data_IF_526173265588
#
_entry.id   IF_526173265588
#
_cell.length_a   1.000
_cell.length_b   1.000
_cell.length_c   1.000
_cell.angle_alpha   90.00
_cell.angle_beta   90.00
_cell.angle_gamma   90.00
#
_symmetry.space_group_name_H-M   'P 1'
#
loop_
_entity.id
_entity.type
_entity.pdbx_description
1 polymer ?
#
# COMPACT_ATOMS: atom_id res chain seq x y z
N UNK A 1 -8.56 -11.59 -2.60
CA UNK A 1 -9.07 -12.17 -2.09
C UNK A 1 -8.82 -13.60 -1.68
N UNK A 2 -8.66 -14.14 -0.08
CA UNK A 2 -8.36 -15.35 0.27
C UNK A 2 -9.00 -16.08 -0.73
N UNK A 3 -8.12 -17.37 -1.10
CA UNK A 3 -8.88 -18.85 -1.74
C UNK A 3 -8.66 -20.07 -0.55
N UNK A 4 -9.54 -21.26 -0.88
CA UNK A 4 -9.35 -22.22 -0.32
C UNK A 4 -8.62 -23.07 -1.40
N UNK A 5 -7.82 -23.92 -0.69
CA UNK A 5 -7.53 -25.35 -1.63
C UNK A 5 -6.80 -26.19 -0.33
N UNK A 6 -6.85 -27.45 -1.20
CA UNK A 6 -6.95 -28.68 -0.90
C UNK A 6 -5.56 -29.73 -1.39
N UNK A 7 -4.77 -29.47 -0.36
CA UNK A 7 -3.27 -30.62 -1.49
C UNK A 7 -3.67 -32.01 -1.34
N UNK A 8 -4.72 -32.85 -2.18
CA UNK A 8 -4.68 -34.78 -2.28
C UNK A 8 -5.86 -34.45 -0.76
N UNK A 9 -5.67 -35.00 0.11
CA UNK A 9 -6.44 -34.94 1.22
C UNK A 9 -5.77 -34.20 2.63
N UNK A 10 -5.56 -33.25 2.51
CA UNK A 10 -4.08 -32.14 3.71
C UNK A 10 -4.85 -30.58 3.21
N UNK A 11 -5.56 -30.08 4.41
CA UNK A 11 -5.66 -28.87 4.52
C UNK A 11 -4.48 -28.18 4.85
N UNK A 12 -3.27 -28.70 5.10
CA UNK A 12 -2.26 -27.71 5.04
C UNK A 12 -1.29 -27.53 3.66
N UNK A 13 -2.21 -26.69 2.95
CA UNK A 13 -1.57 -25.72 1.82
C UNK A 13 -0.05 -24.97 2.20
N UNK A 14 0.51 -24.52 3.22
CA UNK A 14 1.86 -24.40 3.16
C UNK A 14 2.58 -25.16 3.34
N UNK A 15 2.58 -26.53 3.85
CA UNK A 15 3.16 -27.85 3.79
C UNK A 15 3.93 -27.68 3.17
N UNK A 16 2.93 -27.76 1.59
CA UNK A 16 3.32 -28.03 0.38
C UNK A 16 3.69 -27.09 -1.05
N UNK A 17 3.41 -25.50 -0.23
CA UNK A 17 3.65 -24.67 -0.99
C UNK A 17 4.75 -23.69 -0.86
N UNK A 18 5.44 -22.92 -1.41
CA UNK A 18 6.08 -22.05 -0.79
C UNK A 18 5.80 -20.62 -1.42
N UNK A 19 5.12 -19.26 -0.73
CA UNK A 19 4.38 -18.52 -1.77
C UNK A 19 5.73 -16.97 -1.51
N UNK A 20 6.09 -16.23 -2.70
CA UNK A 20 7.07 -14.99 -2.18
C UNK A 20 6.26 -14.13 -3.24
N UNK A 21 7.19 -12.83 -3.29
CA UNK A 21 6.63 -12.12 -3.99
C UNK A 21 7.00 -12.16 -5.28
N UNK A 22 7.86 -12.78 -5.45
CA UNK A 22 9.08 -13.09 -6.83
C UNK A 22 8.90 -14.70 -7.70
N UNK A 23 8.76 -15.67 -6.66
CA UNK A 23 8.31 -16.98 -7.17
C UNK A 23 7.14 -17.97 -6.79
N UNK A 24 6.59 -18.63 -7.16
CA UNK A 24 5.88 -19.57 -6.21
C UNK A 24 6.72 -20.99 -6.31
N UNK A 25 7.06 -21.61 -5.20
CA UNK A 25 7.46 -23.22 -5.24
C UNK A 25 6.20 -24.32 -4.59
N UNK A 26 5.62 -25.02 -5.80
CA UNK A 26 4.99 -25.92 -5.08
C UNK A 26 5.68 -27.73 -5.54
N UNK A 27 4.96 -28.49 -4.59
CA UNK A 27 5.35 -29.91 -4.49
C UNK A 27 4.95 -30.64 -5.75
N UNK A 28 5.84 -31.32 -6.07
CA UNK A 28 4.96 -32.59 -6.98
C UNK A 28 4.15 -33.78 -6.56
N UNK A 29 3.02 -33.63 -7.23
CA UNK A 29 2.20 -35.09 -7.20
C UNK A 29 0.80 -34.56 -6.39
N UNK A 30 0.62 -33.15 -6.30
CA UNK A 30 -0.88 -32.48 -6.27
C UNK A 30 -1.81 -32.87 -7.56
N UNK A 31 -3.54 -32.47 -7.39
CA UNK A 31 -3.84 -32.70 -8.25
C UNK A 31 -3.84 -31.57 -9.56
N UNK A 32 -4.94 -31.60 -10.30
CA UNK A 32 -5.16 -30.67 -11.16
C UNK A 32 -5.70 -29.42 -10.91
N UNK A 33 -6.89 -29.84 -9.57
CA UNK A 33 -7.16 -28.78 -9.38
C UNK A 33 -6.52 -27.74 -8.11
N UNK A 34 -5.08 -28.71 -7.40
CA UNK A 34 -4.43 -27.86 -6.78
C UNK A 34 -3.49 -26.82 -7.71
N UNK A 35 -3.31 -27.21 -8.65
CA UNK A 35 -2.21 -26.43 -9.64
C UNK A 35 -2.34 -25.53 -10.03
N UNK A 36 -3.85 -25.35 -10.35
CA UNK A 36 -4.74 -24.63 -11.19
C UNK A 36 -5.36 -23.66 -10.77
N UNK A 37 -5.62 -23.46 -9.17
CA UNK A 37 -5.78 -22.70 -8.16
C UNK A 37 -4.84 -21.25 -8.29
N UNK A 38 -2.99 -22.02 -8.01
CA UNK A 38 -1.78 -21.26 -7.83
C UNK A 38 -1.92 -20.48 -9.58
N UNK A 39 -2.19 -21.93 -10.63
CA UNK A 39 -1.78 -21.07 -11.92
C UNK A 39 -2.60 -19.65 -12.02
N UNK A 40 -3.91 -19.90 -11.99
CA UNK A 40 -4.79 -18.66 -12.00
C UNK A 40 -5.14 -17.66 -11.11
N UNK A 41 -4.20 -17.49 -10.05
CA UNK A 41 -3.96 -16.39 -9.20
C UNK A 41 -2.25 -15.41 -9.57
N UNK A 42 -1.85 -16.63 -9.89
CA UNK A 42 0.01 -16.38 -9.95
C UNK A 42 0.81 -16.40 -11.24
N UNK A 43 0.10 -17.21 -12.19
CA UNK A 43 0.66 -17.45 -13.60
C UNK A 43 0.97 -16.30 -14.53
N UNK A 44 0.70 -14.84 -14.30
CA UNK A 44 0.71 -14.01 -15.06
C UNK A 44 1.78 -12.68 -14.48
N UNK A 45 2.31 -13.26 -12.74
CA UNK A 45 2.91 -12.55 -12.38
C UNK A 45 4.00 -13.07 -11.67
N UNK A 46 4.16 -14.30 -11.69
CA UNK A 46 5.20 -14.54 -10.81
C UNK A 46 5.42 -16.32 -11.32
N UNK A 47 6.69 -17.52 -11.67
CA UNK A 47 7.37 -18.06 -12.12
C UNK A 47 6.53 -19.14 -11.22
N UNK A 48 5.49 -20.24 -11.20
CA UNK A 48 5.73 -21.60 -10.45
C UNK A 48 6.34 -22.94 -10.67
N UNK A 49 7.10 -23.14 -9.51
CA UNK A 49 7.91 -24.39 -9.81
C UNK A 49 7.99 -25.25 -8.79
N UNK A 50 7.66 -26.38 -10.02
CA UNK A 50 7.32 -27.95 -9.07
C UNK A 50 8.45 -28.36 -8.83
N UNK A 51 8.77 -28.74 -7.75
CA UNK A 51 10.11 -29.37 -7.29
C UNK A 51 9.75 -30.25 -6.05
N UNK A 52 10.92 -30.94 -5.62
CA UNK A 52 11.27 -31.80 -4.67
C UNK A 52 12.47 -30.70 -3.44
N UNK A 53 12.16 -31.12 -2.47
CA UNK A 53 13.32 -30.62 -2.06
C UNK A 53 13.72 -31.80 -0.77
N UNK A 54 15.35 -31.81 -1.23
CA UNK A 54 15.72 -33.26 -0.30
C UNK A 54 14.76 -34.46 -0.38
N UNK A 55 14.29 -34.96 -1.56
CA UNK A 55 13.54 -36.23 -1.88
C UNK A 55 11.97 -36.19 -1.59
N UNK A 56 11.96 -34.74 -1.00
CA UNK A 56 10.84 -34.66 0.16
C UNK A 56 9.93 -33.61 -0.45
N UNK A 57 8.40 -33.59 -0.22
CA UNK A 57 7.18 -33.15 -0.98
C UNK A 57 6.69 -32.18 -0.04
N UNK A 58 7.43 -31.82 1.26
CA UNK A 58 6.94 -30.76 2.36
C UNK A 58 8.26 -29.74 1.79
N UNK A 59 8.13 -29.03 1.27
CA UNK A 59 8.83 -27.98 0.14
C UNK A 59 8.57 -26.52 1.17
N UNK A 60 7.66 -25.84 1.64
CA UNK A 60 7.19 -24.98 2.37
C UNK A 60 8.04 -25.12 4.05
N UNK A 61 7.96 -26.05 4.39
CA UNK A 61 8.34 -26.40 5.58
C UNK A 61 9.93 -26.08 5.61
N UNK A 62 10.22 -26.80 4.84
CA UNK A 62 12.02 -27.58 4.50
C UNK A 62 12.73 -25.93 4.01
N UNK A 63 12.04 -25.07 3.02
CA UNK A 63 12.47 -23.80 2.87
C UNK A 63 11.76 -22.77 3.09
N UNK A 64 12.60 -21.36 3.19
CA UNK A 64 12.36 -19.93 3.93
C UNK A 64 13.03 -19.43 2.54
N UNK A 65 12.08 -18.49 2.51
CA UNK A 65 12.96 -17.30 1.23
C UNK A 65 11.91 -16.25 1.13
N UNK A 66 12.14 -14.75 0.50
CA UNK A 66 11.38 -13.91 0.27
C UNK A 66 12.00 -13.73 -1.30
N UNK A 67 11.47 -12.36 -1.85
CA UNK A 67 12.08 -11.74 -3.14
C UNK A 67 12.93 -12.29 -3.59
N UNK A 68 14.55 -11.63 -2.82
CA UNK A 68 15.48 -12.06 -3.22
C UNK A 68 16.27 -13.06 -3.07
N UNK A 69 16.34 -13.89 -2.05
CA UNK A 69 16.66 -15.10 -1.77
C UNK A 69 15.40 -16.15 -1.23
N UNK A 70 16.63 -17.35 -1.89
CA UNK A 70 15.94 -18.96 -1.52
C UNK A 70 17.06 -19.86 -0.31
N UNK A 71 16.47 -20.23 0.48
CA UNK A 71 17.28 -20.63 1.65
C UNK A 71 16.56 -23.07 1.47
N UNK A 72 17.70 -23.07 1.03
CA UNK A 72 17.48 -24.58 0.61
C UNK A 72 18.52 -25.45 1.93
N UNK A 73 17.36 -25.92 2.35
CA UNK A 73 18.55 -27.21 3.61
C UNK A 73 19.63 -27.78 2.94
N UNK A 74 20.77 -28.76 3.79
CA UNK A 74 21.77 -29.14 3.21
C UNK A 74 21.09 -30.54 2.56
N UNK A 75 20.44 -31.29 2.58
CA UNK A 75 19.73 -32.39 2.28
C UNK A 75 19.14 -32.40 0.77
N UNK A 76 19.05 -31.00 0.61
CA UNK A 76 19.09 -30.97 -1.47
C UNK A 76 19.82 -31.18 -2.23
N UNK A 77 19.49 -31.98 -3.03
CA UNK A 77 20.08 -32.74 -4.04
C UNK A 77 20.76 -31.56 -5.48
N UNK A 78 21.90 -31.91 -5.39
CA UNK A 78 22.50 -31.10 -6.88
C UNK A 78 21.66 -30.66 -8.15
N UNK A 79 20.93 -32.07 -8.41
CA UNK A 79 19.89 -31.79 -9.56
C UNK A 79 18.93 -30.98 -9.05
N UNK A 80 18.04 -30.88 -8.36
CA UNK A 80 16.85 -30.41 -7.39
C UNK A 80 17.48 -29.11 -7.28
N UNK A 81 18.76 -28.55 -7.00
CA UNK A 81 19.07 -27.19 -6.56
C UNK A 81 19.51 -26.55 -8.36
N UNK A 82 20.26 -27.17 -8.82
CA UNK A 82 20.29 -27.46 -10.57
C UNK A 82 18.84 -26.58 -11.06
N UNK A 83 17.91 -27.21 -11.20
CA UNK A 83 16.67 -27.03 -11.33
C UNK A 83 15.88 -25.83 -10.75
N UNK A 84 16.20 -25.55 -9.82
CA UNK A 84 15.30 -24.25 -8.84
C UNK A 84 16.11 -22.48 -9.42
N UNK A 85 18.04 -23.01 -9.65
CA UNK A 85 18.60 -22.11 -10.38
C UNK A 85 17.93 -21.91 -11.55
N UNK A 86 17.68 -22.91 -12.52
CA UNK A 86 17.37 -22.67 -14.03
C UNK A 86 15.95 -22.14 -14.04
N UNK A 87 15.20 -22.53 -12.84
CA UNK A 87 13.64 -21.79 -13.16
C UNK A 87 13.26 -20.68 -12.24
N UNK A 88 13.94 -19.94 -11.23
CA UNK A 88 13.77 -18.89 -10.72
C UNK A 88 14.41 -18.12 -11.20
N UNK A 89 13.83 -16.24 -10.98
CA UNK A 89 14.86 -15.62 -11.41
C UNK A 89 16.08 -15.21 -11.62
N UNK A 90 16.84 -14.69 -12.21
CA UNK A 90 18.17 -14.60 -12.05
C UNK A 90 18.46 -13.70 -10.81
N UNK A 91 18.12 -12.83 -9.87
CA UNK A 91 17.79 -11.86 -8.99
C UNK A 91 17.87 -12.82 -7.73
N UNK A 92 17.47 -13.98 -7.46
CA UNK A 92 16.66 -15.22 -6.60
C UNK A 92 18.04 -15.39 -6.22
N UNK A 93 18.91 -15.30 -5.00
CA UNK A 93 19.78 -16.16 -4.49
C UNK A 93 19.72 -17.42 -3.72
N UNK A 94 19.87 -18.35 -4.73
CA UNK A 94 19.65 -19.86 -3.79
C UNK A 94 20.93 -20.11 -3.52
N UNK A 95 20.77 -20.52 -2.12
CA UNK A 95 21.91 -20.79 -1.31
C UNK A 95 21.63 -22.20 0.17
N UNK A 96 22.57 -22.98 -0.21
CA UNK A 96 22.02 -24.08 1.01
C UNK A 96 23.02 -23.90 2.42
N UNK A 97 21.90 -24.00 3.32
CA UNK A 97 22.19 -23.69 4.60
C UNK A 97 22.36 -25.28 5.22
N UNK A 98 23.55 -25.50 5.71
CA UNK A 98 22.93 -26.60 7.21
C UNK A 98 23.17 -26.43 8.74
N UNK A 99 21.73 -26.62 8.81
CA UNK A 99 21.40 -26.20 9.91
C UNK A 99 20.59 -27.40 10.57
N UNK A 100 20.98 -27.53 12.02
CA UNK A 100 20.95 -28.91 12.47
C UNK A 100 19.77 -29.15 13.97
N UNK A 101 18.95 -27.70 13.85
CA UNK A 101 18.25 -27.47 15.06
C UNK A 101 16.46 -27.99 14.21
N UNK A 102 16.05 -27.31 13.26
CA UNK A 102 14.74 -27.94 12.71
C UNK A 102 14.56 -26.69 11.59
N UNK A 103 13.85 -27.84 10.72
CA UNK A 103 13.73 -27.16 8.88
C UNK A 103 13.49 -25.96 8.91
N UNK A 104 14.36 -25.00 7.99
CA UNK A 104 14.80 -23.98 7.33
C UNK A 104 13.48 -23.08 7.70
N UNK A 105 11.96 -23.71 7.32
CA UNK A 105 10.71 -23.47 6.90
C UNK A 105 9.98 -22.88 8.73
N UNK A 106 10.01 -24.03 9.43
CA UNK A 106 10.05 -23.72 10.72
C UNK A 106 10.65 -22.44 11.65
N UNK A 107 12.11 -22.32 11.56
CA UNK A 107 12.59 -22.26 12.18
C UNK A 107 12.63 -19.86 11.46
N UNK A 108 12.04 -20.22 10.36
CA UNK A 108 12.32 -18.69 10.43
C UNK A 108 10.84 -18.44 9.19
N UNK A 109 10.52 -16.74 9.92
CA UNK A 109 9.73 -16.48 8.94
C UNK A 109 10.18 -15.07 8.67
N UNK A 110 9.90 -14.82 7.43
CA UNK A 110 10.37 -13.59 6.67
C UNK A 110 9.70 -13.02 5.47
N UNK A 111 9.62 -11.65 5.56
CA UNK A 111 8.98 -11.03 4.16
C UNK A 111 9.91 -10.36 3.75
N UNK A 112 9.73 -8.94 2.69
CA UNK A 112 11.30 -8.83 1.70
C UNK A 112 12.09 -7.65 2.79
N UNK A 113 11.39 -7.57 4.19
CA UNK A 113 12.08 -6.02 4.95
C UNK A 113 12.73 -6.89 6.03
N UNK A 114 11.95 -8.25 6.81
CA UNK A 114 12.58 -8.42 8.05
C UNK A 114 12.13 -9.74 8.39
N UNK A 115 13.25 -10.58 8.92
CA UNK A 115 13.19 -11.79 8.89
C UNK A 115 13.06 -12.19 10.81
N UNK A 116 12.25 -12.93 11.36
CA UNK A 116 12.16 -13.30 12.51
C UNK A 116 12.91 -15.44 12.44
N UNK A 117 13.93 -14.99 13.29
CA UNK A 117 14.14 -16.23 13.67
C UNK A 117 14.44 -17.04 14.73
N UNK A 118 14.44 -18.57 14.84
CA UNK A 118 14.73 -18.74 16.34
C UNK A 118 16.01 -18.38 17.47
N UNK A 119 15.81 -18.20 18.21
CA UNK A 119 17.13 -17.97 19.03
C UNK A 119 17.78 -18.49 19.18
N UNK A 120 18.24 -19.45 19.36
CA UNK A 120 19.22 -21.07 19.17
C UNK A 120 19.59 -21.15 17.91
N UNK A 121 20.09 -20.53 16.51
CA UNK A 121 20.88 -20.23 15.76
C UNK A 121 22.00 -19.94 15.97
N UNK A 122 23.02 -20.49 14.97
CA UNK A 122 24.05 -20.07 15.11
C UNK A 122 24.65 -18.89 14.14
N UNK A 123 25.64 -17.71 15.12
CA UNK A 123 25.50 -16.51 14.23
C UNK A 123 25.96 -16.75 12.73
N UNK A 124 26.88 -17.45 12.30
CA UNK A 124 26.95 -18.46 10.87
C UNK A 124 26.13 -17.93 10.20
N UNK A 125 25.15 -18.77 10.50
CA UNK A 125 23.34 -19.29 9.75
C UNK A 125 22.66 -17.64 9.63
N UNK A 126 22.71 -16.74 10.63
CA UNK A 126 22.18 -15.60 10.50
C UNK A 126 22.76 -14.68 9.89
N UNK A 127 24.45 -14.34 9.95
CA UNK A 127 25.17 -13.97 8.85
C UNK A 127 23.87 -14.43 7.23
N UNK A 128 24.49 -15.55 6.85
CA UNK A 128 24.22 -15.51 5.70
C UNK A 128 22.60 -15.71 5.26
N UNK A 129 21.78 -15.98 6.67
CA UNK A 129 19.88 -15.75 6.44
C UNK A 129 19.99 -14.21 5.64
N UNK A 130 20.59 -12.86 6.75
CA UNK A 130 20.38 -11.58 6.39
C UNK A 130 21.32 -11.17 5.09
N UNK A 131 22.55 -12.06 4.82
CA UNK A 131 23.15 -11.87 3.18
C UNK A 131 21.90 -12.17 2.30
N UNK A 132 21.70 -13.74 2.37
CA UNK A 132 20.71 -14.32 0.99
C UNK A 132 19.92 -13.58 0.75
N UNK A 133 18.73 -13.36 1.88
CA UNK A 133 17.55 -12.54 1.85
C UNK A 133 17.74 -11.39 1.80
N UNK A 134 18.78 -10.30 1.88
CA UNK A 134 18.63 -9.08 2.35
C UNK A 134 17.86 -8.45 2.88
N UNK A 135 17.47 -8.63 4.45
CA UNK A 135 16.94 -8.55 5.53
C UNK A 135 17.31 -8.38 6.86
N UNK A 136 16.85 -7.55 7.60
CA UNK A 136 17.10 -7.82 9.27
C UNK A 136 16.84 -9.24 9.85
N UNK A 137 17.82 -9.71 10.59
CA UNK A 137 17.58 -10.60 10.94
C UNK A 137 16.64 -10.23 12.62
N UNK A 138 15.64 -11.00 13.64
CA UNK A 138 15.76 -10.47 14.92
C UNK A 138 15.19 -12.10 15.26
N UNK A 139 16.27 -12.32 16.29
CA UNK A 139 16.06 -13.68 17.23
C UNK A 139 14.68 -13.52 18.21
N UNK A 140 13.34 -14.00 17.97
CA UNK A 140 12.41 -13.77 18.60
C UNK A 140 11.68 -15.10 19.12
N UNK A 141 10.47 -14.96 19.86
CA UNK A 141 9.53 -15.70 20.19
C UNK A 141 8.04 -15.33 20.26
N UNK A 142 7.59 -16.39 19.27
CA UNK A 142 5.74 -16.26 19.31
C UNK A 142 5.26 -17.29 20.34
N UNK A 143 3.94 -16.50 20.79
CA UNK A 143 3.69 -16.98 21.81
C UNK A 143 4.39 -18.24 22.71
N UNK A 144 5.28 -18.12 23.48
CA UNK A 144 6.15 -19.29 24.04
C UNK A 144 6.63 -20.11 23.22
N UNK A 145 6.66 -20.02 21.70
CA UNK A 145 7.13 -21.18 21.29
C UNK A 145 8.02 -20.58 20.18
N UNK A 146 9.50 -21.42 20.28
CA UNK A 146 10.66 -20.73 19.44
C UNK A 146 10.72 -21.18 18.09
N UNK A 147 9.78 -22.18 17.45
CA UNK A 147 9.82 -22.24 16.00
C UNK A 147 8.66 -21.20 15.90
N UNK A 148 9.07 -19.73 15.45
CA UNK A 148 8.60 -18.78 14.21
C UNK A 148 8.17 -19.15 12.91
N UNK A 149 8.50 -19.65 11.86
CA UNK A 149 8.29 -19.99 10.88
C UNK A 149 7.23 -20.91 10.87
N UNK A 150 7.19 -21.59 11.88
CA UNK A 150 5.35 -22.40 11.98
C UNK A 150 4.37 -21.72 12.49
N UNK A 151 4.47 -21.01 13.70
CA UNK A 151 3.37 -20.20 14.04
C UNK A 151 2.83 -18.75 13.71
N UNK A 152 3.85 -17.85 12.41
CA UNK A 152 3.91 -16.83 12.01
C UNK A 152 3.29 -16.83 10.51
N UNK A 153 2.53 -15.96 9.92
CA UNK A 153 2.55 -16.17 8.56
C UNK A 153 2.85 -14.49 8.22
N UNK A 154 3.47 -14.13 7.49
CA UNK A 154 3.89 -12.68 7.21
C UNK A 154 4.32 -12.30 5.66
N UNK A 155 3.70 -11.07 5.39
CA UNK A 155 4.12 -10.31 4.01
C UNK A 155 4.45 -8.74 4.48
N UNK A 156 4.72 -8.41 3.15
CA UNK A 156 4.90 -6.62 3.26
C UNK A 156 3.72 -6.04 4.10
N UNK A 157 2.63 -6.15 3.86
CA UNK A 157 0.97 -5.60 4.11
C UNK A 157 1.13 -5.96 5.71
N UNK A 158 0.92 -6.84 6.10
CA UNK A 158 0.74 -7.82 7.44
C UNK A 158 1.00 -8.38 7.70
N UNK A 159 0.42 -9.47 8.77
CA UNK A 159 0.96 -10.60 9.26
C UNK A 159 -0.06 -11.59 10.20
N UNK A 160 0.10 -12.92 10.36
CA UNK A 160 -1.05 -13.29 11.64
C UNK A 160 0.16 -14.40 12.11
N UNK A 161 -0.18 -13.86 13.52
CA UNK A 161 0.35 -15.21 14.28
C UNK A 161 0.12 -15.82 14.96
N UNK A 162 0.60 -16.75 16.00
CA UNK A 162 -0.60 -17.82 17.13
C UNK A 162 -1.69 -16.91 18.11
N UNK A 163 -2.70 -18.03 17.72
CA UNK A 163 -3.81 -17.34 18.35
C UNK A 163 -3.75 -16.89 19.86
N UNK A 164 -2.81 -17.26 21.06
CA UNK A 164 -1.79 -17.30 22.09
C UNK A 164 -1.24 -16.34 22.37
N UNK A 165 -0.93 -15.82 21.43
CA UNK A 165 0.18 -14.17 21.53
C UNK A 165 -0.87 -13.24 22.50
N UNK A 166 0.24 -12.86 23.53
CA UNK A 166 -0.18 -11.73 24.64
C UNK A 166 -0.10 -10.63 23.54
N UNK A 167 -0.98 -9.43 23.70
CA UNK A 167 -1.15 -8.16 23.57
C UNK A 167 0.17 -7.32 23.29
N UNK A 168 1.01 -7.36 24.69
CA UNK A 168 2.44 -7.33 25.19
C UNK A 168 3.18 -7.52 23.74
N UNK A 169 3.74 -9.08 23.28
CA UNK A 169 4.14 -9.52 22.49
C UNK A 169 3.86 -9.17 20.89
N UNK A 170 2.87 -8.72 20.82
CA UNK A 170 2.11 -8.07 19.75
C UNK A 170 2.92 -6.79 19.16
N UNK A 171 2.63 -5.82 20.24
CA UNK A 171 2.93 -4.65 20.56
C UNK A 171 4.62 -4.82 19.87
N UNK A 172 5.37 -5.94 20.73
CA UNK A 172 7.17 -5.72 20.02
C UNK A 172 6.99 -6.26 19.15
N UNK A 173 6.04 -7.42 18.37
CA UNK A 173 6.25 -7.77 16.97
C UNK A 173 6.03 -6.67 16.26
N UNK A 174 5.08 -5.86 16.10
CA UNK A 174 4.94 -4.79 15.50
C UNK A 174 5.59 -3.59 15.07
N UNK A 175 6.94 -3.52 15.90
CA UNK A 175 7.16 -2.24 16.28
C UNK A 175 8.50 -2.83 15.47
N UNK A 176 8.78 -4.71 15.83
CA UNK A 176 10.02 -4.72 14.99
C UNK A 176 9.89 -4.83 13.98
N UNK A 177 8.47 -5.27 13.25
CA UNK A 177 8.39 -5.76 12.00
C UNK A 177 7.52 -4.92 11.12
N UNK A 178 7.46 -3.70 12.04
CA UNK A 178 6.20 -2.74 10.89
C UNK A 178 5.59 -2.77 10.15
N UNK A 179 5.02 -4.09 10.26
CA UNK A 179 3.76 -4.66 9.67
C UNK A 179 2.35 -4.85 10.76
N UNK A 180 1.40 -4.75 10.21
CA UNK A 180 0.25 -5.17 11.38
C UNK A 180 0.27 -6.50 11.34
N UNK A 181 -0.22 -6.98 13.04
CA UNK A 181 0.16 -8.25 13.24
C UNK A 181 -1.39 -8.45 13.93
N UNK A 182 -2.28 -9.69 13.81
CA UNK A 182 -3.85 -10.20 14.33
C UNK A 182 -2.84 -11.51 14.32
N UNK A 183 -3.32 -11.92 16.25
CA UNK A 183 -3.13 -13.20 16.59
C UNK A 183 -4.77 -13.99 16.15
N UNK A 184 -4.36 -15.07 15.59
CA UNK A 184 -5.56 -15.93 14.98
C UNK A 184 -5.35 -17.23 14.44
N UNK A 185 -6.43 -18.06 13.64
CA UNK A 185 -6.40 -19.36 13.48
C UNK A 185 -6.49 -19.43 11.93
N UNK A 186 -6.34 -20.98 11.44
CA UNK A 186 -7.12 -21.27 10.18
C UNK A 186 -7.55 -22.65 10.35
N UNK A 187 -8.13 -23.09 9.31
CA UNK A 187 -8.54 -24.38 9.77
C UNK A 187 -9.49 -24.84 10.84
N UNK A 188 -9.64 -23.78 10.73
CA UNK A 188 -11.36 -24.31 12.20
C UNK A 188 -10.53 -24.15 13.31
N UNK A 189 -9.60 -23.46 13.85
CA UNK A 189 -8.70 -23.23 14.63
C UNK A 189 -7.44 -24.09 14.98
N UNK A 190 -7.08 -24.50 14.04
CA UNK A 190 -5.39 -24.93 14.07
C UNK A 190 -4.87 -23.45 14.33
N UNK A 191 -4.08 -23.90 15.51
CA UNK A 191 -2.43 -22.64 15.48
C UNK A 191 -1.76 -22.97 15.08
N UNK A 192 -1.19 -23.68 14.04
CA UNK A 192 -0.41 -23.72 12.77
C UNK A 192 -0.49 -22.77 11.50
N UNK A 193 -0.30 -21.64 11.64
CA UNK A 193 -0.66 -20.90 11.21
C UNK A 193 -0.04 -20.98 9.05
N UNK A 194 1.56 -20.93 9.29
CA UNK A 194 1.99 -21.18 8.47
C UNK A 194 1.99 -22.16 7.80
N UNK A 195 1.45 -24.01 7.70
CA UNK A 195 1.06 -25.07 7.67
C UNK A 195 -0.46 -25.00 6.96
N UNK A 196 -1.10 -24.40 7.52
CA UNK A 196 -2.92 -24.24 6.88
C UNK A 196 -3.05 -23.17 5.77
N UNK A 197 -1.61 -21.67 5.62
CA UNK A 197 -1.89 -21.16 4.64
C UNK A 197 -0.47 -20.64 3.85
N UNK A 198 -0.59 -20.14 2.84
CA UNK A 198 0.57 -19.28 1.88
C UNK A 198 0.46 -18.01 1.00
N UNK A 199 0.57 -17.17 1.38
CA UNK A 199 0.76 -15.55 1.59
C UNK A 199 1.54 -14.79 0.80
N UNK A 200 1.26 -13.48 -0.17
CA UNK A 200 2.07 -12.63 -0.51
C UNK A 200 1.10 -11.27 -0.15
N UNK A 201 1.76 -10.55 -0.91
CA UNK A 201 1.06 -8.76 -0.98
C UNK A 201 -0.08 -8.81 -1.43
N UNK A 202 -0.71 -9.81 -2.69
CA UNK A 202 -1.94 -9.87 -3.23
C UNK A 202 -2.73 -11.30 -3.41
N UNK A 203 -2.05 -12.32 -2.84
CA UNK A 203 -3.16 -13.48 -2.26
C UNK A 203 -2.78 -13.68 -1.61
N UNK A 204 -3.77 -14.58 -0.62
CA UNK A 204 -3.77 -15.65 -0.14
C UNK A 204 -4.12 -17.28 -0.03
N UNK A 205 -3.51 -18.25 0.00
CA UNK A 205 -3.92 -19.51 -0.31
C UNK A 205 -4.27 -20.48 0.83
N UNK A 206 -5.62 -20.60 1.06
CA UNK A 206 -5.30 -20.93 2.43
C UNK A 206 -6.16 -22.35 2.67
N UNK A 207 -6.09 -23.29 3.69
CA UNK A 207 -6.76 -24.72 3.63
C UNK A 207 -8.23 -24.68 3.35
N UNK A 208 -9.10 -25.66 2.90
CA UNK A 208 -10.20 -26.03 2.46
C UNK A 208 -11.17 -25.93 3.76
N UNK A 209 -10.33 -26.41 5.18
CA UNK A 209 -11.43 -25.88 6.22
C UNK A 209 -11.26 -24.80 6.78
N UNK A 210 -10.97 -23.92 6.25
CA UNK A 210 -10.33 -22.27 6.61
C UNK A 210 -12.19 -21.50 6.88
N UNK A 211 -13.01 -21.26 7.93
CA UNK A 211 -13.87 -20.84 8.17
C UNK A 211 -13.91 -19.29 7.37
N UNK A 212 -14.90 -18.88 7.11
CA UNK A 212 -15.19 -17.93 6.62
C UNK A 212 -14.71 -16.16 7.47
N UNK A 213 -15.44 -16.52 8.89
CA UNK A 213 -14.42 -15.78 10.09
C UNK A 213 -13.04 -15.41 10.22
N UNK A 214 -12.49 -16.86 10.04
CA UNK A 214 -10.97 -16.69 9.82
C UNK A 214 -10.48 -16.25 8.45
N UNK A 215 -10.87 -16.57 7.06
CA UNK A 215 -11.11 -15.85 5.52
C UNK A 215 -11.27 -14.36 5.51
N UNK A 216 -11.79 -14.17 5.65
CA UNK A 216 -12.10 -12.02 6.64
C UNK A 216 -10.92 -11.75 7.28
N UNK A 217 -10.93 -12.06 8.51
CA UNK A 217 -9.45 -11.90 9.05
C UNK A 217 -8.26 -11.90 8.23
N UNK A 218 -7.91 -12.71 7.41
CA UNK A 218 -7.22 -13.22 6.31
C UNK A 218 -7.15 -11.82 5.19
N UNK A 219 -8.17 -11.40 4.69
CA UNK A 219 -8.18 -10.73 3.71
C UNK A 219 -7.95 -9.46 4.52
N UNK A 220 -8.35 -8.64 5.70
CA UNK A 220 -8.20 -7.51 6.25
C UNK A 220 -7.04 -7.43 6.40
N UNK A 221 -6.73 -8.24 7.18
CA UNK A 221 -4.99 -8.20 7.80
C UNK A 221 -3.64 -7.91 6.63
N UNK A 222 -3.58 -8.65 5.52
CA UNK A 222 -2.91 -8.66 4.60
C UNK A 222 -3.42 -8.06 3.47
N UNK A 223 -4.55 -7.30 3.39
CA UNK A 223 -5.19 -5.90 2.47
C UNK A 223 -5.33 -6.53 1.25
N UNK A 224 -5.62 -8.04 0.99
CA UNK A 224 -6.14 -8.81 -0.31
C UNK A 224 -6.74 -8.36 -1.11
N UNK A 225 -7.89 -7.26 0.02
CA UNK A 225 -9.11 -6.54 -0.30
C UNK A 225 -8.91 -5.43 -0.71
N UNK A 226 -7.94 -4.83 -0.68
CA UNK A 226 -7.53 -3.13 -0.94
C UNK A 226 -6.96 -2.58 -2.54
N UNK A 227 -8.22 -3.30 -3.56
CA UNK A 227 -8.69 -2.12 -4.08
C UNK A 227 -8.95 -0.86 -3.50
N UNK A 228 -9.64 -0.25 -4.09
CA UNK A 228 -9.70 1.38 -3.53
C UNK A 228 -11.29 1.67 -3.29
N UNK A 229 -11.72 1.71 -1.72
CA UNK A 229 -13.01 2.38 -1.81
C UNK A 229 -13.41 3.46 -1.63
N UNK A 230 -13.80 3.70 -3.32
CA UNK A 230 -14.49 5.19 -4.19
C UNK A 230 -16.04 4.65 -2.84
N UNK A 231 -15.77 5.73 -1.73
CA UNK A 231 -16.96 5.84 -1.12
C UNK A 231 -18.22 6.29 -1.74
N UNK A 232 -19.57 5.04 -1.38
CA UNK A 232 -20.91 4.98 -1.77
C UNK A 232 -21.52 6.54 -1.21
N UNK A 233 -21.97 7.42 -2.09
CA UNK A 233 -22.54 8.81 -1.56
C UNK A 233 -24.37 8.07 -1.29
N UNK A 234 -25.08 8.92 -0.60
CA UNK A 234 -26.12 8.77 -0.36
C UNK A 234 -27.04 10.87 -0.54
N UNK A 235 -28.73 10.45 -0.71
CA UNK A 235 -29.25 11.76 -1.33
C UNK A 235 -29.05 12.96 -0.34
N UNK A 236 -29.11 12.07 1.12
CA UNK A 236 -28.47 13.51 2.10
C UNK A 236 -27.87 14.00 2.39
N UNK A 237 -26.66 13.29 2.08
CA UNK A 237 -24.71 14.09 2.04
C UNK A 237 -24.71 14.91 0.85
N UNK A 238 -25.40 14.85 -0.29
CA UNK A 238 -25.18 14.87 -1.38
C UNK A 238 -24.55 16.72 -1.58
N UNK A 239 -25.79 17.84 -0.81
CA UNK A 239 -25.14 18.82 -0.38
C UNK A 239 -24.80 19.61 0.16
N UNK A 240 -24.10 18.47 1.16
CA UNK A 240 -22.68 18.50 1.83
C UNK A 240 -21.05 18.44 1.24
N UNK A 241 -21.23 17.31 0.86
CA UNK A 241 -20.01 16.24 0.13
C UNK A 241 -20.05 16.73 -1.31
N UNK A 242 -21.07 17.28 -2.56
CA UNK A 242 -20.91 17.33 -3.69
C UNK A 242 -20.82 18.91 -3.80
N UNK A 243 -22.06 19.77 -3.36
CA UNK A 243 -22.50 21.20 -4.04
C UNK A 243 -22.09 21.97 -2.85
N UNK A 244 -21.70 21.94 -1.63
CA UNK A 244 -20.87 22.69 -0.94
C UNK A 244 -19.35 21.94 -0.20
N UNK A 245 -18.72 21.23 -1.54
CA UNK A 245 -17.06 20.73 -1.40
C UNK A 245 -16.44 22.13 -1.99
N UNK A 246 -15.31 22.55 -1.09
CA UNK A 246 -14.23 23.16 -1.40
C UNK A 246 -13.26 22.95 -2.09
N UNK A 247 -13.20 21.69 -2.35
CA UNK A 247 -12.36 20.55 -3.44
C UNK A 247 -13.63 20.08 -4.73
N UNK A 248 -13.10 20.14 -5.83
CA UNK A 248 -13.76 19.39 -6.78
C UNK A 248 -13.68 18.16 -6.47
N UNK A 249 -15.67 17.77 -7.09
CA UNK A 249 -15.64 16.48 -6.93
C UNK A 249 -16.35 15.57 -7.92
N UNK A 250 -15.60 14.27 -7.93
CA UNK A 250 -15.91 13.34 -8.66
C UNK A 250 -17.20 12.36 -8.44
N UNK A 251 -17.96 12.45 -9.06
CA UNK A 251 -19.23 11.09 -8.54
C UNK A 251 -19.41 10.39 -9.98
N UNK A 252 -19.55 9.15 -9.90
CA UNK A 252 -19.63 8.33 -10.35
C UNK A 252 -21.02 7.68 -10.01
N UNK A 253 -22.13 7.43 -11.11
CA UNK A 253 -22.82 7.08 -10.82
C UNK A 253 -23.28 5.41 -11.45
N UNK A 254 -23.92 4.80 -10.61
CA UNK A 254 -23.59 2.91 -10.86
C UNK A 254 -24.58 2.35 -10.13
N UNK A 255 -24.65 0.95 -10.53
CA UNK A 255 -25.62 0.20 -10.31
C UNK A 255 -25.33 -0.67 -10.20
N UNK A 256 -26.11 -1.65 -8.48
CA UNK A 256 -25.64 -2.64 -8.35
C UNK A 256 -25.79 -4.11 -9.47
N UNK A 257 -24.89 -5.17 -9.69
CA UNK A 257 -24.97 -5.98 -10.72
C UNK A 257 -24.74 -5.55 -12.22
N UNK A 258 -23.85 -4.35 -12.42
CA UNK A 258 -23.21 -3.77 -13.42
C UNK A 258 -21.89 -3.93 -14.07
N UNK A 259 -21.46 -5.05 -14.70
CA UNK A 259 -19.79 -5.23 -15.06
C UNK A 259 -19.38 -3.82 -15.62
N UNK A 260 -19.90 -3.30 -16.62
CA UNK A 260 -19.06 -1.76 -17.21
C UNK A 260 -18.98 -0.81 -16.26
N UNK A 261 -19.82 -0.52 -15.00
CA UNK A 261 -19.48 0.11 -13.57
C UNK A 261 -18.16 -0.18 -12.87
N UNK A 262 -17.96 -1.46 -12.66
CA UNK A 262 -16.74 -2.25 -12.32
C UNK A 262 -15.81 -1.72 -12.86
N UNK A 263 -15.57 -1.92 -14.06
CA UNK A 263 -14.25 -1.16 -15.13
C UNK A 263 -13.92 -0.12 -14.67
N UNK A 264 -15.11 1.07 -14.94
CA UNK A 264 -14.82 2.61 -14.71
C UNK A 264 -14.25 2.82 -13.29
N UNK A 265 -15.21 2.02 -12.40
CA UNK A 265 -14.66 1.65 -10.68
C UNK A 265 -13.22 1.85 -11.24
N UNK A 266 -12.28 0.77 -11.52
CA UNK A 266 -10.71 0.59 -11.54
C UNK A 266 -10.33 1.93 -11.86
N UNK A 267 -10.41 2.29 -12.66
CA UNK A 267 -9.82 3.89 -13.40
C UNK A 267 -9.97 4.55 -12.64
N UNK A 268 -11.17 4.74 -11.80
CA UNK A 268 -11.63 6.13 -11.15
C UNK A 268 -10.69 5.64 -9.66
N UNK A 269 -10.51 4.55 -9.37
CA UNK A 269 -9.48 4.09 -7.98
C UNK A 269 -7.50 4.31 -8.55
N UNK A 270 -7.50 4.14 -9.45
CA UNK A 270 -5.98 4.92 -10.06
C UNK A 270 -5.86 6.39 -10.08
N UNK A 271 -7.23 6.90 -10.36
CA UNK A 271 -7.23 8.33 -10.37
C UNK A 271 -6.82 8.65 -8.69
N UNK A 272 -7.58 8.23 -8.29
CA UNK A 272 -8.06 8.33 -6.24
C UNK A 272 -6.61 8.25 -5.80
N UNK A 273 -6.08 7.59 -6.45
CA UNK A 273 -4.49 7.37 -5.89
C UNK A 273 -3.58 8.32 -5.85
N UNK A 274 -3.80 8.65 -7.30
CA UNK A 274 -2.78 9.98 -7.93
C UNK A 274 -3.24 11.26 -7.53
N UNK A 275 -4.75 11.31 -6.99
CA UNK A 275 -5.20 12.78 -6.67
C UNK A 275 -5.54 12.88 -5.24
N UNK A 276 -5.43 12.07 -4.29
CA UNK A 276 -5.95 12.13 -2.85
C UNK A 276 -5.53 13.52 -2.43
N UNK A 277 -6.42 13.82 -1.57
CA UNK A 277 -7.07 15.11 -1.39
C UNK A 277 -6.72 16.61 -2.11
N UNK A 278 -6.35 16.59 -3.41
CA UNK A 278 -7.23 17.54 -4.39
C UNK A 278 -8.13 17.18 -5.01
N UNK A 279 -8.69 15.97 -5.24
CA UNK A 279 -10.17 15.67 -5.38
C UNK A 279 -10.65 14.81 -4.46
N UNK A 280 -12.12 14.58 -4.32
CA UNK A 280 -13.08 14.10 -3.99
C UNK A 280 -13.67 12.98 -5.29
N UNK A 281 -13.50 11.83 -4.47
CA UNK A 281 -14.11 10.43 -5.10
C UNK A 281 -15.46 9.80 -4.67
N UNK A 282 -16.13 10.10 -5.45
CA UNK A 282 -17.51 9.05 -4.85
C UNK A 282 -18.10 8.21 -5.77
N UNK A 283 -19.38 7.33 -5.40
CA UNK A 283 -19.82 6.12 -6.47
C UNK A 283 -21.68 6.58 -5.57
N UNK A 284 -22.50 6.35 -6.90
CA UNK A 284 -24.16 6.64 -6.60
C UNK A 284 -24.69 5.68 -6.81
N UNK A 285 -25.31 4.88 -5.99
CA UNK A 285 -25.95 3.81 -6.84
C UNK A 285 -27.82 4.55 -6.91
N UNK A 286 -28.03 4.35 -8.30
CA UNK A 286 -29.18 5.13 -9.10
C UNK A 286 -30.22 3.99 -8.69
N UNK A 287 -30.41 3.28 -8.08
CA UNK A 287 -31.57 2.39 -7.71
C UNK A 287 -32.04 3.00 -5.97
N UNK A 288 -30.54 3.13 -5.49
CA UNK A 288 -31.35 3.71 -4.51
C UNK A 288 -31.69 5.17 -4.16
N UNK A 289 -30.79 5.65 -5.33
CA UNK A 289 -31.02 7.08 -5.00
C UNK A 289 -31.27 7.72 -6.29
N UNK A 290 -32.58 7.28 -6.67
CA UNK A 290 -33.49 7.73 -7.91
C UNK A 290 -34.16 9.01 -7.57
N UNK A 291 -34.17 9.90 -6.93
CA UNK A 291 -34.17 11.62 -6.75
C UNK A 291 -33.45 12.22 -7.87
N UNK A 292 -31.63 11.81 -7.17
CA UNK A 292 -30.61 12.31 -7.86
C UNK A 292 -30.54 11.90 -9.14
N UNK A 293 -30.32 10.85 -9.47
CA UNK A 293 -30.22 9.89 -10.92
C UNK A 293 -31.03 10.45 -11.91
N UNK A 294 -32.50 10.98 -11.33
CA UNK A 294 -33.47 11.85 -11.79
C UNK A 294 -32.99 12.95 -12.40
N UNK A 295 -32.75 13.78 -11.42
CA UNK A 295 -31.97 15.53 -11.34
C UNK A 295 -31.16 15.71 -12.12
N UNK A 296 -29.77 14.63 -12.35
CA UNK A 296 -28.92 14.85 -13.41
C UNK A 296 -29.22 13.82 -14.64
N UNK A 297 -30.49 13.62 -15.16
CA UNK A 297 -30.44 13.02 -15.99
C UNK A 297 -29.60 11.56 -16.59
N UNK A 298 -29.73 10.50 -15.52
CA UNK A 298 -29.13 9.73 -15.78
C UNK A 298 -30.38 8.42 -15.42
N UNK A 299 -31.49 8.63 -15.02
CA UNK A 299 -32.67 7.90 -14.57
C UNK A 299 -33.82 8.73 -15.12
N UNK A 300 -34.28 8.18 -16.38
CA UNK A 300 -35.44 8.37 -17.53
C UNK A 300 -36.60 7.15 -17.14
N UNK A 301 -37.86 7.89 -17.11
CA UNK A 301 -39.08 6.76 -17.71
C UNK A 301 -40.10 6.56 -18.94
N UNK A 302 -39.90 5.39 -19.37
CA UNK A 302 -40.76 5.45 -20.74
C UNK A 302 -41.83 4.55 -20.52
N UNK A 303 -42.73 4.93 -21.03
CA UNK A 303 -44.26 4.57 -21.00
C UNK A 303 -44.63 3.83 -22.37
N UNK A 304 -44.62 2.78 -22.29
CA UNK A 304 -45.19 1.59 -23.45
C UNK A 304 -46.96 0.94 -23.02
N UNK A 305 -47.91 1.11 -23.91
CA UNK A 305 -49.04 0.74 -23.62
C UNK A 305 -49.12 0.41 -22.07
N UNK A 306 -49.05 1.49 -21.21
CA UNK A 306 -49.80 1.55 -20.10
C UNK A 306 -48.60 1.32 -18.86
N UNK A 307 -47.32 0.59 -19.37
CA UNK A 307 -46.47 0.06 -18.43
C UNK A 307 -45.34 1.21 -18.57
N UNK A 308 -45.12 1.73 -17.28
CA UNK A 308 -43.84 2.49 -17.22
C UNK A 308 -42.63 1.67 -16.92
N UNK A 309 -41.24 1.67 -17.63
CA UNK A 309 -40.26 1.55 -17.61
C UNK A 309 -38.65 2.23 -16.88
N UNK A 310 -37.94 1.98 -15.76
CA UNK A 310 -36.66 3.21 -15.73
C UNK A 310 -35.56 2.21 -16.84
N UNK A 311 -34.83 3.81 -17.13
CA UNK A 311 -34.16 3.25 -18.13
C UNK A 311 -33.08 4.06 -17.34
N UNK A 312 -31.70 3.70 -17.06
CA UNK A 312 -30.67 3.80 -16.41
C UNK A 312 -29.58 4.40 -17.23
N UNK A 313 -28.63 5.30 -17.25
CA UNK A 313 -27.69 5.69 -18.23
C UNK A 313 -26.59 5.46 -17.48
N UNK A 314 -26.03 4.08 -17.21
CA UNK A 314 -25.28 3.65 -16.34
C UNK A 314 -23.79 3.08 -16.71
N UNK A 315 -22.26 3.15 -16.49
CA UNK A 315 -21.85 4.09 -15.92
C UNK A 315 -21.98 5.51 -16.43
N UNK A 316 -22.02 6.64 -15.81
CA UNK A 316 -22.15 7.70 -15.99
C UNK A 316 -21.07 8.88 -14.99
N UNK A 317 -20.25 9.22 -15.19
CA UNK A 317 -19.40 10.15 -14.20
C UNK A 317 -19.41 11.91 -14.24
N UNK A 318 -20.08 12.31 -13.42
CA UNK A 318 -19.72 14.02 -13.28
C UNK A 318 -19.16 14.58 -12.56
N UNK A 319 -18.48 15.59 -13.24
CA UNK A 319 -17.38 16.35 -11.86
C UNK A 319 -18.27 17.65 -11.83
N UNK A 320 -18.03 17.73 -10.16
CA UNK A 320 -18.58 19.15 -9.70
C UNK A 320 -17.86 20.21 -8.87
N UNK A 321 -18.00 21.48 -8.93
CA UNK A 321 -16.78 21.97 -8.53
C UNK A 321 -18.37 23.82 -7.61
N UNK A 322 -18.01 23.80 -6.54
CA UNK A 322 -19.23 24.90 -6.01
C UNK A 322 -20.47 24.46 -6.09
N UNK A 323 -21.06 23.13 -6.42
CA UNK A 323 -22.21 22.80 -6.97
C UNK A 323 -22.67 22.99 -8.71
N UNK A 324 -22.26 23.38 -9.39
CA UNK A 324 -21.94 23.37 -10.89
C UNK A 324 -21.69 21.98 -11.66
N UNK A 325 -21.96 21.37 -12.32
CA UNK A 325 -21.48 20.45 -13.28
C UNK A 325 -20.86 21.06 -14.71
N UNK A 326 -19.39 20.65 -14.11
CA UNK A 326 -18.60 21.10 -14.68
C UNK A 326 -18.31 20.56 -16.67
N UNK A 327 -18.20 19.19 -15.98
CA UNK A 327 -18.14 18.10 -17.12
C UNK A 327 -18.86 16.90 -16.63
N UNK A 328 -19.34 16.13 -17.83
CA UNK A 328 -20.10 14.50 -17.63
C UNK A 328 -19.48 13.72 -19.02
N UNK A 329 -19.05 12.33 -18.38
CA UNK A 329 -18.78 11.78 -19.51
C UNK A 329 -19.45 10.57 -19.11
N UNK A 330 -19.79 10.51 -20.17
CA UNK A 330 -20.92 8.91 -20.62
C UNK A 330 -20.28 7.87 -21.29
N UNK A 331 -20.88 6.57 -20.84
CA UNK A 331 -20.12 5.39 -21.52
C UNK A 331 -18.67 5.05 -21.31
N UNK A 332 -18.10 4.20 -21.49
CA UNK A 332 -16.77 3.68 -21.34
C UNK A 332 -15.82 4.15 -21.92
N UNK A 333 -14.97 5.47 -22.40
CA UNK A 333 -14.11 6.75 -22.53
C UNK A 333 -13.14 6.80 -21.51
N UNK A 334 -12.38 5.80 -21.43
CA UNK A 334 -11.07 5.87 -20.05
C UNK A 334 -10.46 6.80 -20.32
N UNK A 335 -9.87 7.28 -21.06
CA UNK A 335 -8.74 8.54 -21.77
C UNK A 335 -9.67 9.80 -21.62
N UNK A 336 -11.04 10.09 -21.62
CA UNK A 336 -11.66 11.37 -21.54
C UNK A 336 -11.64 11.63 -20.04
N UNK A 337 -12.07 11.11 -18.98
CA UNK A 337 -11.83 10.65 -17.86
C UNK A 337 -10.22 10.93 -17.09
N UNK A 338 -9.06 10.74 -17.66
CA UNK A 338 -7.83 10.82 -17.26
C UNK A 338 -7.60 12.46 -17.93
N UNK A 339 -8.14 12.64 -19.01
CA UNK A 339 -7.76 14.25 -19.73
C UNK A 339 -8.60 15.12 -19.25
N UNK A 340 -10.14 14.79 -17.94
CA UNK A 340 -10.53 15.63 -17.60
C UNK A 340 -10.24 16.21 -16.27
N UNK A 341 -9.75 14.93 -15.44
CA UNK A 341 -8.70 15.16 -14.33
C UNK A 341 -7.39 15.99 -14.49
N UNK A 342 -6.68 15.74 -15.37
CA UNK A 342 -5.37 16.52 -15.62
C UNK A 342 -5.49 18.07 -15.66
N UNK A 343 -6.92 17.85 -16.90
CA UNK A 343 -7.09 19.40 -17.31
C UNK A 343 -7.67 20.29 -15.87
N UNK A 344 -8.56 19.68 -14.95
CA UNK A 344 -9.28 20.37 -14.26
C UNK A 344 -8.40 20.92 -12.72
N UNK A 345 -7.57 19.55 -12.58
CA UNK A 345 -5.97 19.44 -11.41
C UNK A 345 -5.27 21.41 -11.81
N UNK A 346 -4.99 20.80 -13.12
CA UNK A 346 -4.44 21.93 -13.55
C UNK A 346 -5.35 23.45 -13.38
N UNK A 347 -6.59 23.93 -13.96
CA UNK A 347 -7.20 24.93 -13.38
C UNK A 347 -7.69 25.25 -12.36
N UNK A 348 -7.59 24.01 -11.19
CA UNK A 348 -8.09 24.35 -9.62
C UNK A 348 -6.69 24.49 -8.58
N UNK A 349 -5.56 23.84 -9.30
CA UNK A 349 -4.39 23.61 -8.14
C UNK A 349 -2.96 25.03 -9.00
N UNK A 350 -3.22 25.33 -10.04
CA UNK A 350 -2.44 26.21 -10.87
C UNK A 350 -2.83 27.63 -9.45
N UNK A 351 -2.92 27.87 -8.89
CA UNK A 351 -2.69 28.84 -7.79
C UNK A 351 -1.70 28.19 -6.81
N UNK A 352 -0.59 29.10 -7.00
CA UNK A 352 0.77 28.49 -6.06
C UNK A 352 0.38 28.93 -4.44
N UNK A 353 1.32 28.35 -3.74
CA UNK A 353 1.02 28.45 -2.67
C UNK A 353 1.20 29.96 -1.96
N UNK A 354 0.42 29.96 -0.69
CA UNK A 354 0.10 31.30 0.11
C UNK A 354 1.33 31.79 1.07
N UNK A 355 2.43 31.52 0.79
CA UNK A 355 3.43 31.99 1.94
C UNK A 355 3.77 33.12 1.08
N UNK A 356 4.12 34.36 1.45
CA UNK A 356 4.17 35.78 0.62
C UNK A 356 5.95 35.62 0.32
N UNK A 357 5.89 35.42 -1.07
CA UNK A 357 7.24 35.76 -1.68
C UNK A 357 8.08 37.03 -1.55
N UNK A 358 8.77 37.04 -0.75
CA UNK A 358 9.72 38.24 -1.09
C UNK A 358 10.75 38.52 -1.69
N UNK A 359 11.03 39.87 -2.03
CA UNK A 359 12.29 40.40 -2.99
C UNK A 359 13.62 40.82 -2.18
N UNK A 360 14.04 40.88 -2.47
CA UNK A 360 15.47 41.66 -1.41
C UNK A 360 15.38 42.77 -1.21
N UNK A 361 14.49 43.95 -1.84
CA UNK A 361 14.15 45.32 -1.64
C UNK A 361 13.39 45.23 -0.19
N UNK A 362 12.66 44.25 0.01
CA UNK A 362 11.71 43.76 0.78
C UNK A 362 12.39 43.24 2.24
N UNK A 363 13.64 42.75 2.46
CA UNK A 363 14.44 42.14 3.07
C UNK A 363 14.87 42.65 4.54
N UNK A 364 15.44 44.02 4.43
CA UNK A 364 15.29 44.86 5.68
C UNK A 364 14.14 45.12 5.99
N UNK A 365 13.36 45.45 5.44
CA UNK A 365 12.04 46.34 6.52
C UNK A 365 11.40 44.75 6.50
N UNK A 366 11.15 43.73 6.52
CA UNK A 366 10.20 42.31 6.57
C UNK A 366 10.68 41.72 7.34
N UNK A 367 12.17 41.44 7.39
CA UNK A 367 13.24 40.09 7.62
C UNK A 367 13.95 40.59 9.12
N UNK A 368 14.67 41.65 8.50
CA UNK A 368 15.65 42.28 9.68
C UNK A 368 14.87 43.38 10.69
N UNK A 369 14.00 44.16 10.32
CA UNK A 369 13.36 45.19 11.07
C UNK A 369 12.09 44.64 12.11
N UNK A 370 12.24 43.25 11.52
CA UNK A 370 11.00 42.66 12.03
C UNK A 370 10.36 42.70 13.74
N UNK A 371 9.87 43.12 14.25
CA UNK A 371 9.24 42.83 16.09
C UNK A 371 9.58 41.52 16.42
N UNK A 372 8.64 40.49 15.58
CA UNK A 372 9.08 39.26 15.74
C UNK A 372 9.52 38.16 14.90
N UNK A 373 9.88 37.26 15.37
CA UNK A 373 10.99 36.69 14.46
C UNK A 373 10.45 36.09 13.31
N UNK A 374 11.32 35.70 12.27
CA UNK A 374 10.76 35.78 10.70
C UNK A 374 11.74 34.70 10.37
N UNK A 375 10.83 33.86 9.84
CA UNK A 375 11.19 32.13 9.06
C UNK A 375 10.95 32.40 7.73
N UNK A 376 12.21 32.40 7.30
CA UNK A 376 12.42 32.60 5.65
C UNK A 376 13.06 30.90 4.92
N UNK A 377 12.54 30.43 4.10
CA UNK A 377 12.74 29.38 3.37
C UNK A 377 13.25 30.08 1.93
N UNK A 378 14.47 29.64 1.57
CA UNK A 378 15.05 29.58 0.49
C UNK A 378 14.75 28.60 -0.33
N UNK A 379 14.03 28.56 -1.70
CA UNK A 379 13.78 27.91 -2.31
C UNK A 379 13.86 27.80 -3.73
N UNK A 380 13.84 26.81 -4.74
CA UNK A 380 13.78 27.17 -6.42
C UNK A 380 12.76 26.88 -6.94
N UNK A 381 12.51 27.18 -8.04
CA UNK A 381 11.13 26.86 -8.71
C UNK A 381 11.07 25.01 -9.42
N UNK A 382 9.95 24.60 -9.09
CA UNK A 382 10.22 23.12 -9.86
C UNK A 382 10.75 22.08 -8.80
N UNK A 383 11.07 22.09 -7.35
CA UNK A 383 11.45 21.42 -6.52
C UNK A 383 10.52 20.46 -6.01
N UNK A 384 10.19 19.59 -5.48
CA UNK A 384 9.03 18.71 -5.35
C UNK A 384 9.33 18.73 -3.42
N UNK A 385 10.50 18.70 -3.05
CA UNK A 385 10.69 19.01 -1.71
C UNK A 385 10.57 20.57 -0.99
N UNK A 386 10.59 21.42 -1.71
CA UNK A 386 10.08 22.75 -1.99
C UNK A 386 8.39 23.33 -1.50
N UNK A 387 8.00 22.31 -2.60
CA UNK A 387 6.83 22.25 -3.02
C UNK A 387 5.80 21.74 -1.04
N UNK A 388 6.22 20.72 -0.94
CA UNK A 388 6.17 19.80 0.81
C UNK A 388 6.41 20.28 1.76
N UNK A 389 7.47 21.09 1.70
CA UNK A 389 8.47 22.27 2.93
C UNK A 389 7.15 23.69 2.60
N UNK A 390 7.08 24.00 1.78
CA UNK A 390 5.93 25.52 1.52
C UNK A 390 4.33 24.79 2.03
N UNK A 391 4.33 23.65 1.58
CA UNK A 391 2.76 23.34 2.45
C UNK A 391 2.94 23.40 4.01
N UNK A 392 4.31 22.94 4.91
CA UNK A 392 4.38 22.91 5.88
C UNK A 392 4.52 24.21 6.48
N UNK A 393 5.23 25.50 5.89
CA UNK A 393 5.28 26.70 6.50
C UNK A 393 3.68 27.17 6.47
N UNK A 394 3.20 27.12 5.59
CA UNK A 394 1.32 27.68 5.37
C UNK A 394 0.85 27.41 6.46
N UNK A 395 1.06 26.32 7.09
CA UNK A 395 0.52 25.40 8.20
C UNK A 395 0.83 26.29 9.18
N UNK A 396 2.28 26.61 9.62
CA UNK A 396 2.94 26.81 10.69
C UNK A 396 2.69 28.41 10.84
N UNK A 397 2.57 28.91 9.27
CA UNK A 397 1.79 30.63 9.26
C UNK A 397 0.95 30.65 10.35
N UNK A 398 -0.16 29.86 9.72
CA UNK A 398 -1.53 30.06 10.28
C UNK A 398 -1.59 29.77 11.47
N UNK A 399 -1.10 28.71 12.49
CA UNK A 399 -0.63 28.56 13.55
C UNK A 399 0.07 29.71 14.74
N UNK A 400 0.91 29.64 13.71
CA UNK A 400 1.76 31.15 14.81
C UNK A 400 1.39 32.60 14.40
N UNK A 401 0.34 32.74 14.03
CA UNK A 401 -0.13 33.90 13.52
C UNK A 401 0.29 35.21 14.54
N UNK A 402 0.83 36.34 14.68
CA UNK A 402 0.87 37.58 15.26
C UNK A 402 2.26 37.35 15.71
N UNK A 403 2.62 35.68 15.59
CA UNK A 403 3.88 35.56 16.98
C UNK A 403 5.43 35.23 15.91
N UNK A 404 5.15 34.69 14.79
CA UNK A 404 6.16 34.30 14.39
C UNK A 404 5.69 34.95 12.72
N UNK A 405 6.46 35.37 11.80
CA UNK A 405 5.96 35.96 10.55
C UNK A 405 7.36 34.44 9.16
N UNK A 406 6.31 34.19 8.31
CA UNK A 406 6.60 32.93 7.04
C UNK A 406 6.97 33.70 6.04
N UNK A 407 8.05 33.82 4.85
CA UNK A 407 8.20 34.21 4.02
C UNK A 407 9.28 33.22 3.10
N UNK A 408 9.02 33.28 1.50
CA UNK A 408 9.74 32.39 0.55
C UNK A 408 10.38 33.83 -0.41
N UNK A 409 11.79 33.04 -0.19
CA UNK A 409 12.62 33.37 -1.27
C UNK A 409 13.10 32.80 -2.40
N UNK A 410 13.11 32.99 -3.56
CA UNK A 410 14.01 32.18 -4.41
C UNK A 410 14.82 32.87 -5.22
N UNK A 411 16.08 31.27 -4.42
CA UNK A 411 17.72 31.84 -5.05
C UNK A 411 18.39 32.51 -6.00
N UNK A 412 17.38 31.34 -7.18
CA UNK A 412 17.92 31.89 -8.57
C UNK A 412 17.88 33.24 -8.99
N UNK A 413 16.37 33.80 -7.90
CA UNK A 413 15.76 35.17 -8.16
C UNK A 413 16.84 36.44 -7.15
N UNK A 414 17.00 36.00 -6.14
CA UNK A 414 17.87 36.59 -5.12
C UNK A 414 19.29 36.16 -4.58
N UNK A 415 20.12 36.01 -5.84
CA UNK A 415 21.48 35.65 -5.71
C UNK A 415 21.93 35.72 -4.45
N UNK A 416 21.88 37.55 -4.23
CA UNK A 416 23.04 38.21 -3.23
C UNK A 416 22.59 37.74 -2.07
N UNK A 417 21.13 37.74 -1.18
CA UNK A 417 21.12 37.50 -0.02
C UNK A 417 21.26 35.76 -0.03
N UNK A 418 20.88 34.75 -0.95
CA UNK A 418 21.52 33.55 -0.74
C UNK A 418 23.02 33.38 -0.55
N UNK A 419 23.87 34.18 -1.41
CA UNK A 419 25.61 34.18 -1.16
C UNK A 419 25.42 34.96 0.27
N UNK A 420 24.70 35.95 1.32
CA UNK A 420 25.14 36.40 2.26
C UNK A 420 24.71 35.56 3.55
N UNK A 421 23.97 34.81 3.32
CA UNK A 421 23.54 33.45 4.09
C UNK A 421 23.92 32.25 3.89
N UNK A 422 25.09 31.90 2.65
CA UNK A 422 26.20 30.36 2.50
C UNK A 422 24.47 29.32 2.01
N UNK A 423 23.69 29.86 1.21
CA UNK A 423 22.88 28.68 1.23
C UNK A 423 23.36 27.81 -0.18
N UNK A 424 23.71 26.91 0.37
CA UNK A 424 24.19 25.75 -0.95
C UNK A 424 23.11 25.11 -1.75
N UNK A 425 22.23 24.68 -0.70
CA UNK A 425 21.19 23.48 -1.41
C UNK A 425 19.62 23.98 -1.22
N UNK A 426 18.51 24.06 -1.42
CA UNK A 426 17.27 24.20 -1.01
C UNK A 426 16.33 23.03 -0.96
N UNK A 427 15.25 22.77 -0.10
CA UNK A 427 15.05 23.87 0.44
C UNK A 427 15.56 24.24 2.07
N UNK A 428 16.09 25.19 1.91
CA UNK A 428 16.71 25.53 3.71
C UNK A 428 15.89 26.72 4.08
N UNK A 429 15.86 27.00 5.49
CA UNK A 429 14.73 27.60 6.46
C UNK A 429 15.98 28.47 7.30
N UNK A 430 15.77 29.29 7.26
CA UNK A 430 16.62 30.43 8.62
C UNK A 430 15.49 30.84 9.05
N UNK A 431 15.66 30.84 10.61
CA UNK A 431 14.91 32.12 11.38
C UNK A 431 16.07 33.06 11.99
N UNK A 432 15.32 34.35 12.07
CA UNK A 432 15.76 35.54 11.94
C UNK A 432 14.99 36.38 13.13
N UNK A 433 15.85 37.00 14.27
CA UNK A 433 15.24 38.03 14.93
C UNK A 433 16.61 39.22 15.28
N UNK A 434 15.85 40.35 15.35
CA UNK A 434 16.63 41.65 15.27
C UNK A 434 18.14 41.81 14.41
N UNK A 435 17.53 41.18 13.28
CA UNK A 435 18.67 40.99 12.64
C UNK A 435 20.16 39.90 12.06
N UNK A 436 20.16 39.01 13.77
CA UNK A 436 21.00 37.59 13.81
C UNK A 436 19.97 36.38 13.58
N UNK A 437 20.65 35.47 12.91
CA UNK A 437 20.51 34.41 12.45
C UNK A 437 20.52 33.44 13.72
N UNK A 438 19.43 33.11 14.19
CA UNK A 438 19.09 31.98 15.44
C UNK A 438 19.14 30.49 15.15
N UNK A 439 18.79 29.89 14.33
CA UNK A 439 18.51 28.83 14.09
C UNK A 439 18.77 28.46 11.91
N UNK A 440 18.86 27.42 11.52
CA UNK A 440 19.14 26.95 10.82
C UNK A 440 18.64 25.34 10.41
N UNK A 441 17.69 25.53 9.36
CA UNK A 441 17.41 23.91 8.94
C UNK A 441 17.59 23.46 7.52
N UNK A 442 18.22 21.88 7.43
CA UNK A 442 18.56 22.14 6.47
C UNK A 442 17.79 20.93 5.42
N UNK A 443 17.52 20.99 4.84
CA UNK A 443 16.04 20.24 3.72
C UNK A 443 14.67 19.49 4.84
N UNK A 444 14.33 18.69 4.11
CA UNK A 444 13.17 18.68 4.74
C UNK A 444 13.18 17.62 5.87
N UNK A 445 13.13 17.83 7.32
CA UNK A 445 13.64 17.03 8.50
C UNK A 445 12.25 16.54 9.00
N UNK A 446 11.77 15.82 8.47
CA UNK A 446 10.15 15.43 9.71
C UNK A 446 10.27 14.29 11.10
#
# INVERSE_FOLDING_TARGET
MATRLQFENSCEVGLFSKLTNAYCLLAIGGSEDFYSAFESQLADAIPIVKTYIGGSRIIGRLCAGNRNGLLVPHTTTNEELQHLRNSLPDQVVVQRIEQRLSPLGDCIACNDRVALAHTDLDEETEEIIADVLGVEVYRQIVACNLLVGRYCALSNRGGIVHAYTSEEDLDKLLTLLRVPLVAGTVNRGSEVISAGMAVNDWTALCGSDTTETELSLIDSIFKLSEDCDIYKISTSEWDSLVINSEVPVMVMFIKDDCPPCQYVRYVMEKLYSKYTGRFKFYTLDVHEETGIARRYNILRNYSKKGIIYDIFNVPTTIFFKGGDEMARVNEIHLYELERLVEQYDALVYTSKPKVNKISGTEWDSLVIKSEVPVMVMFTQDLSASCQSMSLLMDKLGSKYTGRFKFYVLNVDEETGIAKRYDILFVPTTIVIKGGGEMARIFGLHL
#
